data_IF_699026984693
#
_entry.id   IF_699026984693
#
_cell.length_a   1.000
_cell.length_b   1.000
_cell.length_c   1.000
_cell.angle_alpha   90.00
_cell.angle_beta   90.00
_cell.angle_gamma   90.00
#
_symmetry.space_group_name_H-M   'P 1'
#
loop_
_entity.id
_entity.type
_entity.pdbx_description
1 polymer ?
#
# COMPACT_ATOMS: atom_id res chain seq x y z
N UNK A 1 4.64 -15.12 -9.18
CA UNK A 1 5.36 -13.51 -8.97
C UNK A 1 4.42 -12.34 -9.76
N UNK A 2 3.30 -12.82 -10.55
CA UNK A 2 2.49 -11.80 -11.08
C UNK A 2 1.17 -11.47 -10.67
N UNK A 3 1.10 -12.52 -9.96
CA UNK A 3 -0.80 -12.88 -9.37
C UNK A 3 -0.83 -11.86 -8.38
N UNK A 4 0.38 -11.39 -7.48
CA UNK A 4 0.07 -10.67 -5.81
C UNK A 4 -0.26 -9.08 -6.04
N UNK A 5 0.23 -8.67 -7.27
CA UNK A 5 0.12 -7.14 -7.50
C UNK A 5 -1.57 -7.22 -7.92
N UNK A 6 -2.29 -7.91 -8.68
CA UNK A 6 -3.76 -8.38 -9.39
C UNK A 6 -4.60 -8.72 -8.25
N UNK A 7 -3.83 -9.14 -7.03
CA UNK A 7 -5.02 -9.36 -5.98
C UNK A 7 -4.77 -8.39 -4.86
N UNK A 8 -3.71 -7.27 -4.77
CA UNK A 8 -4.02 -6.23 -4.12
C UNK A 8 -4.44 -5.24 -5.15
N UNK A 9 -4.47 -5.33 -6.19
CA UNK A 9 -4.97 -4.26 -6.93
C UNK A 9 -6.59 -4.01 -6.80
N UNK A 10 -7.18 -5.55 -6.93
CA UNK A 10 -8.97 -5.77 -7.21
C UNK A 10 -8.95 -5.56 -5.09
N UNK A 11 -7.92 -5.86 -4.41
CA UNK A 11 -8.70 -5.20 -2.93
C UNK A 11 -8.61 -4.02 -2.74
N UNK A 12 -7.94 -2.98 -3.70
CA UNK A 12 -7.66 -1.87 -3.21
C UNK A 12 -8.86 -0.97 -4.37
N UNK A 13 -9.81 -1.45 -4.98
CA UNK A 13 -10.64 -1.30 -5.70
C UNK A 13 -11.81 -0.33 -4.98
N UNK A 14 -12.32 -1.26 -3.88
CA UNK A 14 -13.65 -0.48 -3.06
C UNK A 14 -12.88 0.43 -2.50
N UNK A 15 -11.73 0.48 -1.66
CA UNK A 15 -11.08 1.72 -0.83
C UNK A 15 -11.28 2.84 -1.86
N UNK A 16 -10.69 2.81 -2.95
CA UNK A 16 -10.54 3.52 -4.13
C UNK A 16 -11.78 4.55 -4.38
N UNK A 17 -13.13 3.33 -4.82
CA UNK A 17 -14.20 4.02 -4.86
C UNK A 17 -14.73 4.14 -4.01
N UNK A 18 -14.84 4.10 -3.04
CA UNK A 18 -15.53 5.16 -1.31
C UNK A 18 -14.19 6.28 -1.42
N UNK A 19 -12.80 5.65 -1.34
CA UNK A 19 -12.22 8.01 -1.63
C UNK A 19 -12.78 8.72 -2.80
N UNK A 20 -12.62 8.22 -3.86
CA UNK A 20 -13.32 8.88 -5.35
C UNK A 20 -14.52 9.55 -4.88
N UNK A 21 -15.36 8.82 -4.26
CA UNK A 21 -16.93 9.55 -3.61
C UNK A 21 -16.85 10.47 -2.77
N UNK A 22 -15.86 10.16 -1.45
CA UNK A 22 -15.84 10.89 -0.32
C UNK A 22 -15.33 12.49 -1.09
N UNK A 23 -14.31 12.22 -1.84
CA UNK A 23 -13.61 13.17 -2.60
C UNK A 23 -14.60 14.24 -3.41
N UNK A 24 -15.77 13.44 -3.96
CA UNK A 24 -16.05 14.12 -4.95
C UNK A 24 -17.25 15.15 -3.68
N UNK A 25 -17.71 14.08 -3.10
CA UNK A 25 -18.82 14.99 -2.00
C UNK A 25 -18.27 16.57 -1.18
N UNK A 26 -16.88 15.59 -0.99
CA UNK A 26 -16.29 17.33 -0.44
C UNK A 26 -15.88 18.25 -1.63
N UNK A 27 -15.68 17.61 -2.77
CA UNK A 27 -15.49 19.29 -3.87
C UNK A 27 -17.01 20.18 -4.27
N UNK A 28 -18.14 18.88 -4.08
CA UNK A 28 -19.13 19.68 -4.64
C UNK A 28 -19.51 20.79 -2.89
N UNK A 29 -20.05 20.29 -1.82
CA UNK A 29 -20.18 20.73 -0.61
C UNK A 29 -19.20 22.38 -0.51
N UNK A 30 -17.71 22.06 -0.98
CA UNK A 30 -17.45 23.04 -1.25
C UNK A 30 -17.82 23.99 -1.61
N UNK A 31 -18.60 24.34 -2.60
CA UNK A 31 -19.37 25.16 -3.49
C UNK A 31 -20.24 25.97 -2.75
N UNK A 32 -20.85 25.38 -1.97
CA UNK A 32 -22.01 25.43 -1.39
C UNK A 32 -21.77 26.34 0.14
N UNK A 33 -21.27 26.98 0.10
CA UNK A 33 -20.66 27.56 1.46
C UNK A 33 -20.62 26.21 2.78
N UNK A 34 -20.27 25.81 3.76
CA UNK A 34 -19.47 24.71 4.05
C UNK A 34 -18.51 24.25 4.32
N UNK A 35 -17.16 24.69 3.91
CA UNK A 35 -16.03 24.43 3.14
C UNK A 35 -15.38 23.96 4.34
N UNK A 36 -15.46 23.91 5.34
CA UNK A 36 -14.81 23.36 6.59
C UNK A 36 -14.19 22.33 7.34
N UNK A 37 -15.05 20.87 6.31
CA UNK A 37 -15.26 19.45 7.03
C UNK A 37 -14.81 18.55 5.84
N UNK A 38 -14.30 17.59 5.55
CA UNK A 38 -14.03 16.39 5.13
C UNK A 38 -14.64 15.64 5.66
N UNK A 39 -15.78 15.13 5.09
CA UNK A 39 -16.10 14.13 5.98
C UNK A 39 -16.29 12.44 5.31
N UNK A 40 -16.05 11.73 5.81
CA UNK A 40 -16.04 10.43 5.40
C UNK A 40 -17.43 10.16 4.94
N UNK A 41 -18.18 9.15 4.17
CA UNK A 41 -19.41 8.14 4.34
C UNK A 41 -19.73 7.28 4.84
N UNK A 42 -20.57 6.87 5.54
CA UNK A 42 -20.90 5.81 6.34
C UNK A 42 -21.49 5.08 5.31
N UNK A 43 -21.31 3.57 5.41
CA UNK A 43 -21.99 2.68 5.30
C UNK A 43 -23.47 2.64 4.81
N UNK A 44 -24.33 3.37 6.15
CA UNK A 44 -25.76 3.60 5.99
C UNK A 44 -26.24 4.82 4.73
N UNK A 45 -25.38 5.87 5.18
CA UNK A 45 -25.61 7.08 4.08
C UNK A 45 -25.59 6.42 2.60
N UNK A 46 -24.15 5.82 2.38
CA UNK A 46 -24.29 5.07 0.77
C UNK A 46 -25.33 4.16 0.53
N UNK A 47 -25.40 3.05 1.22
CA UNK A 47 -26.59 2.06 0.85
C UNK A 47 -28.07 3.15 0.55
N UNK A 48 -28.11 3.83 1.64
CA UNK A 48 -29.91 4.55 1.50
C UNK A 48 -29.61 5.32 0.47
N UNK A 49 -28.63 6.51 -0.46
CA UNK A 49 -28.08 7.09 -1.49
C UNK A 49 -28.23 6.59 -2.53
N UNK A 50 -28.07 5.01 -2.86
CA UNK A 50 -27.62 4.31 -3.96
C UNK A 50 -28.70 3.23 -3.98
N UNK A 51 -29.32 2.68 -3.22
CA UNK A 51 -30.06 1.67 -3.51
C UNK A 51 -31.03 1.48 -1.97
N UNK A 52 -32.25 2.92 -1.55
CA UNK A 52 -32.82 2.83 -0.34
C UNK A 52 -33.91 2.00 -0.59
N UNK A 53 -34.32 0.91 -2.14
CA UNK A 53 -35.36 0.00 -1.82
C UNK A 53 -34.86 -0.98 -1.07
N UNK A 54 -33.58 -1.53 -1.35
CA UNK A 54 -33.09 -2.78 -0.99
C UNK A 54 -32.64 -3.00 0.61
N UNK A 55 -32.37 -0.87 1.08
CA UNK A 55 -32.66 -1.16 2.32
C UNK A 55 -33.26 -1.08 3.36
N UNK A 56 -34.68 -0.67 2.43
CA UNK A 56 -36.17 -0.70 3.28
C UNK A 56 -36.43 -2.31 3.36
N UNK A 57 -36.68 -2.96 1.94
CA UNK A 57 -36.57 -4.28 1.85
C UNK A 57 -35.86 -5.22 2.89
N UNK A 58 -34.46 -4.45 3.25
CA UNK A 58 -33.72 -5.46 3.89
C UNK A 58 -34.19 -5.02 6.02
N UNK A 59 -34.75 -3.78 5.88
CA UNK A 59 -35.24 -3.74 6.97
C UNK A 59 -37.02 -3.79 7.61
N UNK A 60 -37.47 -4.59 6.57
CA UNK A 60 -39.19 -5.17 6.62
C UNK A 60 -38.00 -6.53 7.31
N UNK A 61 -37.45 -6.89 6.71
CA UNK A 61 -36.93 -8.34 7.07
C UNK A 61 -36.38 -8.70 8.54
N UNK A 62 -36.11 -8.00 9.15
CA UNK A 62 -35.33 -8.04 10.61
C UNK A 62 -36.69 -7.20 11.61
N UNK A 63 -36.60 -7.78 12.71
CA UNK A 63 -37.21 -6.83 13.94
C UNK A 63 -36.37 -5.65 14.18
N UNK A 64 -37.20 -4.46 14.41
CA UNK A 64 -36.35 -3.18 14.86
C UNK A 64 -34.94 -3.45 16.19
N UNK A 65 -35.79 -4.07 16.90
CA UNK A 65 -34.66 -4.11 17.95
C UNK A 65 -33.08 -5.20 17.95
N UNK A 66 -33.62 -6.12 16.35
CA UNK A 66 -32.40 -7.01 16.18
C UNK A 66 -31.60 -5.62 14.76
N UNK A 67 -32.44 -4.94 14.26
CA UNK A 67 -31.53 -4.41 13.49
C UNK A 67 -30.92 -2.86 14.12
N UNK A 68 -31.66 -2.73 15.13
CA UNK A 68 -31.06 -1.43 16.13
C UNK A 68 -29.31 -1.78 16.55
N UNK A 69 -29.58 -3.41 17.13
CA UNK A 69 -28.31 -3.69 18.48
C UNK A 69 -27.32 -4.42 17.38
N UNK A 70 -27.39 -4.77 16.12
CA UNK A 70 -26.28 -5.13 15.18
C UNK A 70 -25.99 -4.66 13.82
N UNK A 71 -27.51 -4.19 12.87
CA UNK A 71 -26.93 -3.80 11.76
C UNK A 71 -26.97 -2.43 12.02
N UNK A 72 -27.53 -1.10 12.81
CA UNK A 72 -27.41 0.31 12.68
C UNK A 72 -25.71 0.38 13.38
N UNK A 73 -24.86 -0.87 14.39
CA UNK A 73 -23.34 -0.32 14.20
C UNK A 73 -22.76 -0.42 13.38
N UNK A 74 -22.96 -0.93 12.34
CA UNK A 74 -22.46 -1.67 10.95
C UNK A 74 -22.65 -0.22 9.89
N UNK A 75 -23.41 -0.65 9.84
CA UNK A 75 -24.09 1.02 8.75
C UNK A 75 -23.69 2.40 9.18
N UNK A 76 -23.06 2.72 10.88
CA UNK A 76 -22.74 3.87 11.27
C UNK A 76 -21.05 3.89 10.88
N UNK A 77 -20.50 2.48 10.42
CA UNK A 77 -19.47 3.01 10.52
C UNK A 77 -18.97 3.29 9.23
N UNK A 78 -17.48 4.09 9.19
CA UNK A 78 -16.90 4.84 8.13
C UNK A 78 -16.48 3.90 6.64
N UNK A 79 -17.66 4.26 5.63
CA UNK A 79 -17.47 3.19 4.22
C UNK A 79 -15.58 2.76 4.12
N UNK A 80 -14.86 4.19 4.06
CA UNK A 80 -13.99 3.72 4.04
C UNK A 80 -12.91 2.94 5.21
N UNK A 81 -12.89 3.06 6.34
CA UNK A 81 -12.67 2.07 7.49
C UNK A 81 -13.22 0.49 6.20
N UNK A 82 -13.89 0.09 6.14
CA UNK A 82 -14.62 -0.78 6.30
C UNK A 82 -14.18 -1.68 4.82
N UNK A 83 -13.85 -0.70 3.80
CA UNK A 83 -13.98 -0.78 2.92
C UNK A 83 -12.21 -1.13 2.62
N UNK A 84 -11.18 -0.11 3.07
CA UNK A 84 -10.03 0.04 3.39
C UNK A 84 -9.12 -1.09 3.95
N UNK A 85 -9.90 -1.86 4.95
CA UNK A 85 -9.54 -2.74 6.40
C UNK A 85 -8.78 -4.01 4.98
N UNK A 86 -9.49 -5.04 4.51
CA UNK A 86 -9.01 -6.02 3.88
C UNK A 86 -7.64 -5.21 3.00
N UNK A 87 -7.89 -4.56 2.32
CA UNK A 87 -6.10 -4.25 1.55
C UNK A 87 -5.24 -4.17 2.45
N UNK A 88 -5.50 -2.92 3.74
CA UNK A 88 -4.31 -2.51 4.57
C UNK A 88 -3.85 -3.70 5.31
N UNK A 89 -4.66 -5.04 5.80
CA UNK A 89 -4.39 -6.42 5.93
C UNK A 89 -3.79 -7.18 5.40
N UNK A 90 -3.84 -6.78 3.96
CA UNK A 90 -3.03 -7.51 2.85
C UNK A 90 -1.96 -7.28 2.65
N UNK A 91 -1.87 -5.48 2.51
CA UNK A 91 -0.71 -5.20 2.18
C UNK A 91 0.16 -5.41 3.63
N UNK A 92 0.27 -5.25 4.42
CA UNK A 92 0.78 -5.57 5.76
C UNK A 92 1.04 -7.03 6.13
N UNK A 93 0.23 -7.61 5.43
CA UNK A 93 0.96 -9.24 5.24
C UNK A 93 1.65 -9.59 4.32
N UNK A 94 1.54 -8.95 3.33
CA UNK A 94 2.96 -9.16 2.64
C UNK A 94 4.36 -8.43 2.85
N UNK A 95 3.86 -7.35 2.96
CA UNK A 95 5.52 -6.10 3.62
C UNK A 95 6.25 -7.04 5.13
N UNK A 96 5.03 -7.98 5.92
CA UNK A 96 6.05 -8.73 7.05
C UNK A 96 6.13 -9.63 6.46
N UNK A 97 5.41 -10.77 5.87
CA UNK A 97 6.65 -11.90 5.20
C UNK A 97 7.62 -11.59 3.96
N UNK A 98 7.62 -10.49 3.43
CA UNK A 98 8.55 -10.06 2.89
C UNK A 98 9.63 -9.36 3.51
N UNK A 99 9.97 -8.90 4.89
CA UNK A 99 10.72 -8.46 5.70
C UNK A 99 11.35 -9.87 6.38
N UNK A 100 10.54 -10.95 6.89
CA UNK A 100 10.72 -11.95 7.49
C UNK A 100 11.46 -13.34 6.48
N UNK A 101 11.45 -13.05 5.49
CA UNK A 101 11.74 -13.48 4.20
C UNK A 101 11.39 -15.14 4.03
N UNK A 102 9.72 -15.07 4.14
CA UNK A 102 8.90 -16.19 3.93
C UNK A 102 7.89 -16.43 3.25
N UNK A 103 7.58 -17.67 2.99
CA UNK A 103 6.59 -17.67 1.36
C UNK A 103 7.44 -17.58 0.15
N UNK A 104 6.50 -16.77 -0.83
CA UNK A 104 7.09 -16.74 -1.93
C UNK A 104 8.33 -15.61 -1.94
N UNK A 105 8.78 -15.16 -0.80
CA UNK A 105 9.61 -14.34 -0.61
C UNK A 105 11.02 -14.87 -0.32
N UNK A 106 11.14 -16.00 0.34
CA UNK A 106 12.67 -16.98 0.93
C UNK A 106 13.99 -16.39 0.17
N UNK A 107 14.49 -16.04 0.84
CA UNK A 107 15.85 -15.75 0.24
C UNK A 107 15.89 -14.22 0.06
N UNK A 108 15.04 -13.69 0.15
CA UNK A 108 14.80 -12.20 0.20
C UNK A 108 14.65 -10.84 1.62
N UNK A 109 14.49 -12.09 2.48
CA UNK A 109 14.62 -11.24 3.76
C UNK A 109 15.56 -10.65 4.04
N UNK A 110 15.69 -10.05 5.75
CA UNK A 110 16.83 -9.23 6.38
C UNK A 110 18.04 -9.38 5.85
N UNK A 111 18.42 -10.64 5.87
CA UNK A 111 19.68 -11.18 5.34
C UNK A 111 20.58 -10.66 3.97
N UNK A 112 19.07 -9.92 2.87
CA UNK A 112 19.45 -9.43 2.12
C UNK A 112 19.92 -7.54 2.48
N UNK A 113 19.05 -6.95 3.12
CA UNK A 113 18.86 -5.96 3.55
C UNK A 113 19.91 -5.49 4.50
N UNK A 114 20.75 -6.48 5.14
CA UNK A 114 21.89 -6.68 5.55
C UNK A 114 23.40 -6.38 4.81
N UNK A 115 22.94 -7.74 3.40
CA UNK A 115 24.07 -7.86 2.66
C UNK A 115 24.41 -6.23 2.17
N UNK A 116 23.69 -5.39 1.86
CA UNK A 116 23.42 -4.53 0.91
C UNK A 116 23.67 -3.22 2.08
N UNK A 117 24.25 -3.23 3.01
CA UNK A 117 25.01 -2.34 3.73
C UNK A 117 26.30 -2.71 4.34
N UNK A 118 26.38 -4.21 3.65
CA UNK A 118 28.17 -5.03 3.71
C UNK A 118 28.64 -4.71 2.36
N UNK A 119 28.22 -4.50 1.35
CA UNK A 119 28.63 -4.23 0.08
C UNK A 119 29.26 -3.00 -0.10
N UNK A 120 29.65 -1.77 0.31
CA UNK A 120 30.62 -1.35 -0.17
C UNK A 120 31.67 -1.88 -0.71
N UNK A 121 31.70 -1.67 -2.53
CA UNK A 121 32.60 -2.02 -3.51
C UNK A 121 33.94 -1.27 -3.05
N UNK A 122 34.75 -2.24 -2.94
CA UNK A 122 36.02 -1.16 -2.46
C UNK A 122 36.29 -1.17 -4.19
N UNK A 123 36.09 0.23 -4.34
CA UNK A 123 36.80 0.85 -5.81
C UNK A 123 37.93 0.17 -5.94
N UNK A 124 38.27 -0.66 -6.80
CA UNK A 124 39.59 -0.93 -7.58
C UNK A 124 40.31 0.70 -7.78
N UNK A 125 41.50 0.29 -7.16
CA UNK A 125 42.42 2.23 -6.73
C UNK A 125 42.49 1.83 -8.56
N UNK A 126 41.45 3.37 -8.47
CA UNK A 126 42.13 4.50 -9.61
C UNK A 126 43.68 4.96 -8.99
N UNK A 127 44.45 3.87 -9.16
CA UNK A 127 45.57 4.73 -9.10
C UNK A 127 45.78 5.33 -10.28
N UNK A 128 46.35 6.71 -10.60
CA UNK A 128 46.43 7.36 -11.88
C UNK A 128 47.45 7.23 -11.58
N UNK A 129 48.43 6.09 -12.19
CA UNK A 129 49.92 5.98 -12.72
C UNK A 129 50.26 7.08 -13.79
N UNK A 130 51.02 8.34 -13.21
CA UNK A 130 51.88 8.88 -13.54
C UNK A 130 52.42 9.13 -15.14
N UNK A 131 51.34 10.02 -16.03
CA UNK A 131 52.85 10.28 -17.14
C UNK A 131 53.58 10.89 -17.11
N UNK A 132 54.63 10.03 -16.80
CA UNK A 132 56.15 9.88 -16.87
C UNK A 132 56.96 9.03 -16.06
N UNK A 133 57.36 8.13 -17.56
CA UNK A 133 58.11 6.52 -17.14
C UNK A 133 59.31 6.85 -16.07
N UNK A 134 59.92 5.42 -15.84
CA UNK A 134 61.10 5.24 -15.03
C UNK A 134 61.68 3.66 -16.30
N UNK A 135 62.60 4.35 -17.13
CA UNK A 135 64.07 3.18 -17.58
C UNK A 135 63.87 1.55 -17.00
N UNK A 136 63.72 1.35 -18.29
CA UNK A 136 64.13 0.33 -18.95
C UNK A 136 65.66 -0.12 -18.51
N UNK A 137 65.98 -0.62 -17.23
CA UNK A 137 66.99 -1.46 -16.99
C UNK A 137 67.51 -2.30 -17.83
N UNK A 138 68.29 -2.48 -18.99
CA UNK A 138 69.08 -3.20 -19.50
C UNK A 138 70.26 -3.91 -18.90
N UNK A 139 69.50 -5.33 -19.15
CA UNK A 139 70.79 -6.41 -18.44
C UNK A 139 71.85 -6.30 -19.67
N UNK A 140 73.21 -6.35 -18.77
CA UNK A 140 74.09 -6.45 -19.83
C UNK A 140 75.29 -7.85 -19.57
N UNK A 141 75.15 -8.48 -20.04
CA UNK A 141 75.73 -10.06 -19.83
C UNK A 141 77.36 -9.37 -20.22
N UNK A 142 78.59 -9.25 -19.34
CA UNK A 142 79.83 -9.55 -20.15
C UNK A 142 79.76 -10.98 -19.62
N UNK A 143 80.54 -11.83 -20.34
CA UNK A 143 81.36 -13.32 -20.30
C UNK A 143 82.65 -12.51 -19.43
#
# INVERSE_FOLDING_TARGET
MKDHGLLLFILALPALAVLGHDSYLAYTNTQYELAERFYLSDLGWLWKTYHIESMEWARFAFEPEIWSQFIDPILEQKALLIMGFPFLVAVSSFITMKILGVGPYEGQGLKMMLARTGKKKKSKDFSFTDVTGPKKRAKYKRK
#
